data_IF_236742704053
#
_entry.id   IF_236742704053
#
_cell.length_a   1.000
_cell.length_b   1.000
_cell.length_c   1.000
_cell.angle_alpha   90.00
_cell.angle_beta   90.00
_cell.angle_gamma   90.00
#
_symmetry.space_group_name_H-M   'P 1'
#
loop_
_entity.id
_entity.type
_entity.pdbx_description
1 polymer ?
#
# COMPACT_ATOMS: atom_id res chain seq x y z
N UNK A 1 -24.81 -14.05 17.30
CA UNK A 1 -24.17 -12.90 18.37
C UNK A 1 -22.53 -13.62 17.70
N UNK A 2 -21.95 -13.58 16.91
CA UNK A 2 -20.53 -13.90 17.06
C UNK A 2 -19.73 -13.79 18.43
N UNK A 3 -19.16 -15.29 19.26
CA UNK A 3 -18.97 -14.58 20.19
C UNK A 3 -17.54 -14.39 20.15
N UNK A 4 -16.83 -14.00 21.16
CA UNK A 4 -15.62 -12.91 21.11
C UNK A 4 -14.11 -13.27 20.27
N UNK A 5 -14.19 -14.68 20.98
CA UNK A 5 -13.29 -15.69 20.03
C UNK A 5 -13.27 -15.29 19.15
N UNK A 6 -14.50 -15.97 18.41
CA UNK A 6 -14.70 -15.95 17.10
C UNK A 6 -14.14 -14.42 15.91
N UNK A 7 -14.82 -13.51 16.79
CA UNK A 7 -14.29 -12.13 16.01
C UNK A 7 -12.86 -11.71 16.39
N UNK A 8 -12.38 -11.94 17.49
CA UNK A 8 -10.25 -12.00 17.61
C UNK A 8 -10.20 -12.72 16.67
N UNK A 9 -10.76 -14.05 16.64
CA UNK A 9 -10.10 -14.74 15.09
C UNK A 9 -9.86 -14.16 13.82
N UNK A 10 -11.21 -13.73 13.54
CA UNK A 10 -11.55 -13.21 12.26
C UNK A 10 -10.56 -11.91 12.02
N UNK A 11 -10.25 -11.02 13.24
CA UNK A 11 -9.69 -9.83 13.14
C UNK A 11 -8.10 -10.04 13.29
N UNK A 12 -7.43 -11.46 13.72
CA UNK A 12 -6.48 -11.78 13.75
C UNK A 12 -5.92 -12.45 12.39
N UNK A 13 -7.03 -12.97 11.83
CA UNK A 13 -6.55 -13.57 10.35
C UNK A 13 -6.47 -12.47 9.19
N UNK A 14 -7.14 -11.36 9.65
CA UNK A 14 -7.06 -10.18 8.64
C UNK A 14 -5.95 -9.65 8.63
N UNK A 15 -5.85 -8.82 10.15
CA UNK A 15 -4.41 -8.56 10.53
C UNK A 15 -3.48 -9.39 10.02
N UNK A 16 -3.26 -10.66 9.76
CA UNK A 16 -2.12 -10.86 9.26
C UNK A 16 -2.08 -11.13 8.18
N UNK A 17 -3.31 -11.75 7.24
CA UNK A 17 -3.05 -11.50 6.08
C UNK A 17 -2.90 -10.11 4.94
N UNK A 18 -3.29 -9.02 6.11
CA UNK A 18 -2.42 -7.30 5.65
C UNK A 18 -0.96 -7.44 6.01
N UNK A 19 -0.86 -8.01 6.89
CA UNK A 19 0.95 -7.97 7.40
C UNK A 19 1.29 -8.63 6.16
N UNK A 20 1.31 -9.99 5.63
CA UNK A 20 2.00 -10.96 5.08
C UNK A 20 1.76 -10.53 3.15
N UNK A 21 1.17 -9.79 3.39
CA UNK A 21 0.56 -9.05 2.34
C UNK A 21 1.41 -7.64 2.06
N UNK A 22 1.89 -6.84 2.93
CA UNK A 22 2.55 -5.46 3.00
C UNK A 22 4.28 -6.74 3.20
N UNK A 23 4.50 -7.75 3.73
CA UNK A 23 5.57 -7.85 4.22
C UNK A 23 6.10 -8.47 2.27
N UNK A 24 5.17 -9.03 2.04
CA UNK A 24 5.63 -9.75 0.62
C UNK A 24 5.69 -8.45 -0.47
N UNK A 25 4.72 -7.53 -0.43
CA UNK A 25 5.38 -6.09 -1.02
C UNK A 25 6.42 -5.66 -0.50
N UNK A 26 7.21 -5.79 0.16
CA UNK A 26 8.42 -4.99 0.85
C UNK A 26 9.90 -6.00 0.17
N UNK A 27 9.24 -7.45 -0.13
CA UNK A 27 10.49 -8.62 -0.09
C UNK A 27 10.43 -8.10 -1.58
N UNK A 28 9.72 -8.47 -2.76
CA UNK A 28 9.55 -8.63 -4.02
C UNK A 28 9.25 -7.49 -5.18
N UNK A 29 8.64 -6.20 -3.99
CA UNK A 29 8.77 -4.91 -4.62
C UNK A 29 9.46 -3.78 -4.49
N UNK A 30 10.21 -3.79 -5.61
CA UNK A 30 11.43 -2.46 -5.34
C UNK A 30 10.76 -0.77 -5.79
N UNK A 31 11.15 -0.31 -4.41
CA UNK A 31 10.22 1.48 -4.67
C UNK A 31 11.32 2.00 -6.01
N UNK A 32 10.33 2.34 -7.03
CA UNK A 32 10.52 3.54 -7.86
C UNK A 32 10.94 4.74 -7.43
N UNK A 33 11.56 5.79 -6.97
CA UNK A 33 11.62 6.76 -6.78
C UNK A 33 11.26 7.81 -7.45
N UNK A 34 10.12 7.76 -8.23
CA UNK A 34 9.77 8.63 -9.57
C UNK A 34 9.30 10.06 -8.63
N UNK A 35 10.25 10.87 -9.09
CA UNK A 35 10.25 12.55 -9.26
C UNK A 35 8.93 12.96 -9.32
N UNK A 36 8.14 13.33 -8.16
CA UNK A 36 6.72 13.87 -8.34
C UNK A 36 6.48 15.15 -9.32
N UNK A 37 6.94 16.08 -8.98
CA UNK A 37 7.50 17.08 -9.98
C UNK A 37 7.73 16.90 -12.04
N UNK A 38 7.22 16.28 -12.90
CA UNK A 38 7.60 16.65 -13.88
C UNK A 38 8.02 18.24 -14.27
N UNK A 39 9.00 18.32 -14.58
CA UNK A 39 9.21 19.93 -15.12
C UNK A 39 8.29 20.43 -15.98
N UNK A 40 7.33 21.25 -16.20
CA UNK A 40 6.41 21.72 -17.73
C UNK A 40 7.49 21.98 -18.58
N UNK A 41 7.69 21.43 -19.79
CA UNK A 41 8.62 22.15 -20.61
C UNK A 41 8.17 23.73 -21.12
N UNK A 42 8.73 24.32 -20.96
CA UNK A 42 8.64 25.99 -20.64
C UNK A 42 7.90 26.27 -22.61
N UNK A 43 8.31 25.76 -23.45
CA UNK A 43 7.10 25.77 -24.66
C UNK A 43 5.33 25.66 -24.61
N UNK A 44 5.43 24.62 -22.98
CA UNK A 44 4.27 24.63 -23.26
C UNK A 44 3.49 25.55 -21.91
N UNK A 45 4.12 26.59 -21.43
CA UNK A 45 4.01 27.24 -20.36
C UNK A 45 3.58 28.98 -20.34
N UNK A 46 3.10 29.15 -21.54
CA UNK A 46 2.83 29.90 -22.12
C UNK A 46 2.12 29.58 -23.71
N UNK A 47 0.82 30.52 -23.61
CA UNK A 47 0.28 30.82 -24.74
C UNK A 47 -0.90 31.79 -24.47
#
# INVERSE_FOLDING_TARGET
>A
MPSLLRLVFFVGLLAGLVFVGTAALVAFVEPQQREMSQPIKPDLLNK
#
